data_IF_924733483952
#
_entry.id   IF_924733483952
#
_cell.length_a   1.000
_cell.length_b   1.000
_cell.length_c   1.000
_cell.angle_alpha   90.00
_cell.angle_beta   90.00
_cell.angle_gamma   90.00
#
_symmetry.space_group_name_H-M   'P 1'
#
loop_
_entity.id
_entity.type
_entity.pdbx_description
1 polymer ?
#
# COMPACT_ATOMS: atom_id res chain seq x y z
N UNK A 1 -46.34 -12.76 8.77
CA UNK A 1 -45.77 -12.57 7.59
C UNK A 1 -44.68 -12.01 7.58
N UNK A 2 -43.93 -13.52 6.58
CA UNK A 2 -42.55 -13.60 6.95
C UNK A 2 -41.89 -12.28 5.24
N UNK A 3 -41.27 -11.42 5.84
CA UNK A 3 -40.12 -10.31 4.96
C UNK A 3 -39.41 -11.76 3.76
N UNK A 4 -39.94 -10.94 2.44
CA UNK A 4 -38.89 -12.30 2.09
C UNK A 4 -37.37 -11.22 1.73
N UNK A 5 -36.91 -12.42 1.99
CA UNK A 5 -35.38 -12.21 2.11
C UNK A 5 -34.90 -11.73 0.80
N UNK A 6 -34.74 -10.42 0.30
CA UNK A 6 -34.14 -9.93 -0.89
C UNK A 6 -32.60 -10.87 -1.20
N UNK A 7 -33.04 -11.68 -2.52
CA UNK A 7 -31.46 -12.50 -3.44
C UNK A 7 -30.29 -11.42 -3.11
N UNK A 8 -29.65 -11.78 -2.87
CA UNK A 8 -28.20 -10.28 -2.54
C UNK A 8 -27.90 -10.09 -4.19
N UNK A 9 -27.69 -9.14 -4.15
CA UNK A 9 -27.44 -8.01 -5.39
C UNK A 9 -26.09 -8.68 -5.63
N UNK A 10 -25.54 -8.59 -6.86
CA UNK A 10 -24.62 -9.58 -7.63
C UNK A 10 -23.95 -8.36 -8.01
N UNK A 11 -22.89 -7.62 -8.05
CA UNK A 11 -21.80 -6.12 -8.03
C UNK A 11 -20.98 -6.65 -9.42
N UNK A 12 -21.28 -6.13 -10.80
CA UNK A 12 -20.56 -6.75 -11.21
C UNK A 12 -19.68 -4.93 -11.56
N UNK A 13 -18.17 -5.27 -11.95
CA UNK A 13 -17.46 -3.95 -11.92
C UNK A 13 -16.49 -4.26 -13.54
N UNK A 14 -17.26 -3.40 -14.15
CA UNK A 14 -16.36 -3.01 -15.82
C UNK A 14 -15.47 -1.74 -15.92
N UNK A 15 -14.49 -1.94 -16.49
CA UNK A 15 -13.38 -0.82 -16.23
C UNK A 15 -12.80 0.05 -17.56
N UNK A 16 -13.32 0.24 -18.40
CA UNK A 16 -12.80 0.65 -19.61
C UNK A 16 -12.08 2.04 -20.21
N UNK A 17 -11.00 2.28 -20.68
CA UNK A 17 -10.26 3.08 -20.82
C UNK A 17 -10.73 3.71 -21.66
N UNK A 18 -10.81 3.71 -22.82
CA UNK A 18 -11.24 3.81 -24.12
C UNK A 18 -12.18 2.85 -24.78
N UNK A 19 -13.19 3.66 -25.31
CA UNK A 19 -14.23 2.28 -26.16
C UNK A 19 -13.69 2.11 -27.68
N UNK A 20 -14.42 1.17 -28.00
CA UNK A 20 -13.92 0.76 -29.24
C UNK A 20 -14.27 2.13 -30.61
N UNK A 21 -13.40 2.65 -31.51
CA UNK A 21 -13.81 3.54 -32.35
C UNK A 21 -14.92 2.85 -33.49
N UNK A 22 -15.85 2.82 -33.61
CA UNK A 22 -16.56 2.56 -34.82
C UNK A 22 -16.23 3.19 -36.01
N UNK A 23 -17.08 2.50 -37.31
CA UNK A 23 -16.84 2.79 -38.86
C UNK A 23 -17.30 3.99 -38.55
N UNK A 24 -18.40 4.64 -38.74
CA UNK A 24 -18.75 6.01 -38.08
C UNK A 24 -17.73 6.84 -37.34
N UNK A 25 -16.78 8.00 -37.61
CA UNK A 25 -16.24 8.67 -36.93
C UNK A 25 -16.56 9.99 -35.57
N UNK A 26 -17.60 10.33 -36.07
CA UNK A 26 -18.21 10.81 -35.34
C UNK A 26 -19.44 10.14 -34.29
N UNK A 27 -19.47 9.10 -34.37
CA UNK A 27 -20.07 8.48 -33.03
C UNK A 27 -19.13 8.12 -32.04
N UNK A 28 -19.66 7.94 -30.49
CA UNK A 28 -19.47 8.13 -29.07
C UNK A 28 -18.28 6.93 -29.69
N UNK A 29 -17.01 6.54 -29.09
CA UNK A 29 -16.41 5.02 -28.78
C UNK A 29 -16.95 4.09 -28.48
N UNK A 30 -17.58 2.79 -29.16
CA UNK A 30 -18.56 1.77 -28.51
C UNK A 30 -17.66 0.79 -27.26
N UNK A 31 -18.38 0.97 -26.37
CA UNK A 31 -18.03 -0.63 -25.35
C UNK A 31 -18.86 -1.76 -25.23
N UNK A 32 -19.01 -2.82 -25.63
CA UNK A 32 -20.19 -4.09 -25.93
C UNK A 32 -19.71 -4.90 -24.27
N UNK A 33 -20.83 -5.09 -24.09
CA UNK A 33 -21.59 -5.61 -22.46
C UNK A 33 -22.06 -6.82 -22.85
N UNK A 34 -22.22 -7.92 -22.86
CA UNK A 34 -23.32 -9.18 -22.43
C UNK A 34 -23.35 -9.66 -21.05
N UNK A 35 -24.33 -9.24 -20.52
CA UNK A 35 -24.41 -9.65 -19.09
C UNK A 35 -25.72 -11.41 -19.20
N UNK A 36 -24.97 -12.28 -18.73
CA UNK A 36 -25.62 -13.70 -18.70
C UNK A 36 -25.22 -14.25 -17.45
N UNK A 37 -26.56 -13.51 -16.47
CA UNK A 37 -26.56 -14.08 -14.87
C UNK A 37 -28.01 -14.33 -14.70
N UNK A 38 -28.83 -15.73 -15.47
CA UNK A 38 -30.17 -15.93 -15.03
C UNK A 38 -30.16 -16.29 -13.65
N UNK A 39 -31.44 -15.63 -12.76
CA UNK A 39 -32.19 -15.82 -11.78
C UNK A 39 -31.56 -15.12 -10.81
N UNK A 40 -30.39 -14.18 -11.24
CA UNK A 40 -29.59 -13.70 -10.25
C UNK A 40 -30.09 -11.64 -10.33
N UNK A 41 -30.17 -10.99 -9.95
CA UNK A 41 -30.28 -9.37 -9.55
C UNK A 41 -28.84 -8.96 -9.30
N UNK A 42 -28.51 -7.92 -10.93
CA UNK A 42 -27.30 -7.72 -10.84
C UNK A 42 -27.27 -5.41 -10.82
N UNK A 43 -26.48 -5.59 -9.88
CA UNK A 43 -25.58 -4.38 -10.52
C UNK A 43 -24.63 -4.26 -11.30
N UNK A 44 -24.47 -3.25 -12.35
CA UNK A 44 -23.19 -3.13 -13.33
C UNK A 44 -22.74 -1.41 -12.83
N UNK A 45 -22.00 -1.72 -12.61
CA UNK A 45 -20.96 -0.93 -12.14
C UNK A 45 -19.77 -0.53 -13.51
N UNK A 46 -20.02 0.64 -14.80
CA UNK A 46 -19.34 1.07 -15.23
C UNK A 46 -18.32 2.30 -15.48
N UNK A 47 -16.67 1.83 -15.46
CA UNK A 47 -15.89 2.79 -15.11
C UNK A 47 -15.56 3.38 -16.18
N UNK A 48 -15.41 4.27 -17.23
CA UNK A 48 -14.86 5.09 -18.64
C UNK A 48 -14.21 6.60 -18.12
N UNK A 49 -13.23 6.64 -18.66
CA UNK A 49 -12.01 7.03 -19.37
C UNK A 49 -12.72 8.85 -19.94
N UNK A 50 -14.29 8.85 -19.91
CA UNK A 50 -14.70 10.58 -20.76
C UNK A 50 -15.51 10.38 -21.40
N UNK A 51 -15.62 9.63 -23.32
CA UNK A 51 -16.09 9.30 -23.58
C UNK A 51 -16.58 7.82 -24.07
N UNK A 52 -17.12 7.09 -24.04
CA UNK A 52 -18.47 5.65 -24.42
C UNK A 52 -19.40 5.56 -24.24
N UNK A 53 -19.55 4.88 -25.59
CA UNK A 53 -20.89 4.59 -25.79
C UNK A 53 -20.98 2.97 -24.77
N UNK A 54 -21.53 2.83 -23.82
CA UNK A 54 -21.92 1.57 -23.52
C UNK A 54 -23.01 0.64 -23.85
N UNK A 55 -22.95 -0.32 -24.55
CA UNK A 55 -23.68 -0.88 -25.60
C UNK A 55 -24.08 -2.34 -24.56
N UNK A 56 -25.53 -2.57 -23.94
CA UNK A 56 -25.23 -3.46 -22.76
C UNK A 56 -26.55 -4.49 -23.44
N UNK A 57 -26.12 -5.83 -23.56
CA UNK A 57 -27.03 -6.95 -23.94
C UNK A 57 -27.51 -7.80 -22.68
N UNK A 58 -28.39 -8.26 -22.47
CA UNK A 58 -28.58 -9.59 -21.47
C UNK A 58 -29.30 -10.80 -21.51
N UNK A 59 -28.89 -11.53 -21.16
CA UNK A 59 -29.53 -12.96 -21.75
C UNK A 59 -30.82 -12.96 -20.89
N UNK A 60 -32.00 -13.85 -21.72
CA UNK A 60 -33.41 -14.35 -20.83
C UNK A 60 -33.28 -14.79 -19.44
N UNK A 61 -33.95 -13.71 -18.64
CA UNK A 61 -34.06 -13.80 -16.74
C UNK A 61 -32.81 -13.86 -16.13
N UNK A 62 -32.11 -12.59 -16.80
CA UNK A 62 -30.56 -11.67 -16.12
C UNK A 62 -31.95 -10.41 -15.88
N UNK A 63 -32.05 -10.30 -14.42
CA UNK A 63 -32.25 -8.82 -14.29
C UNK A 63 -31.53 -7.68 -13.48
N UNK A 64 -31.34 -6.93 -14.60
CA UNK A 64 -30.61 -5.97 -14.40
C UNK A 64 -31.02 -4.66 -13.02
N UNK A 65 -31.22 -4.94 -12.13
CA UNK A 65 -31.67 -3.90 -10.90
C UNK A 65 -31.04 -2.60 -10.99
N UNK A 66 -29.75 -2.25 -11.17
CA UNK A 66 -29.22 -0.76 -11.16
C UNK A 66 -27.95 -1.32 -12.41
N UNK A 67 -27.52 -0.11 -12.93
CA UNK A 67 -26.50 0.39 -13.80
C UNK A 67 -26.38 2.09 -13.65
N UNK A 68 -24.97 2.11 -12.72
CA UNK A 68 -24.00 2.44 -11.96
C UNK A 68 -23.21 2.98 -13.32
N UNK A 69 -22.77 4.61 -13.42
CA UNK A 69 -21.88 5.46 -13.73
C UNK A 69 -20.64 5.75 -13.26
N UNK A 70 -19.65 5.45 -13.34
CA UNK A 70 -18.49 6.09 -12.75
C UNK A 70 -16.79 6.49 -13.31
N UNK A 71 -15.77 6.94 -12.97
CA UNK A 71 -14.67 7.29 -13.60
C UNK A 71 -14.56 8.97 -14.25
N UNK A 72 -13.73 9.31 -14.78
CA UNK A 72 -13.16 10.37 -14.90
C UNK A 72 -14.11 11.42 -15.27
N UNK A 73 -14.63 11.54 -16.18
CA UNK A 73 -15.86 12.40 -16.78
C UNK A 73 -17.18 11.67 -17.41
N UNK A 74 -17.61 11.06 -16.17
CA UNK A 74 -18.96 10.06 -16.99
C UNK A 74 -20.05 10.90 -17.21
N UNK A 75 -19.98 12.41 -17.66
CA UNK A 75 -21.18 13.09 -18.13
C UNK A 75 -21.24 13.02 -19.48
N UNK A 76 -20.27 12.59 -20.18
CA UNK A 76 -20.36 12.26 -21.67
C UNK A 76 -20.77 11.15 -22.84
N UNK A 77 -20.39 10.06 -21.22
CA UNK A 77 -21.11 8.54 -21.73
C UNK A 77 -22.66 8.31 -21.31
N UNK A 78 -22.48 7.18 -22.86
CA UNK A 78 -24.30 7.28 -23.08
C UNK A 78 -24.43 5.61 -22.74
N UNK A 79 -25.48 5.55 -22.03
CA UNK A 79 -25.48 3.58 -21.46
C UNK A 79 -27.27 3.55 -22.90
N UNK A 80 -26.98 2.51 -23.87
CA UNK A 80 -28.29 1.49 -24.10
C UNK A 80 -28.36 0.14 -23.69
N UNK A 81 -29.35 -0.36 -22.93
CA UNK A 81 -29.86 -1.63 -22.47
C UNK A 81 -30.86 -2.10 -23.62
N UNK A 82 -30.07 -3.19 -24.51
CA UNK A 82 -31.19 -3.72 -25.64
C UNK A 82 -31.71 -2.66 -26.78
N UNK A 83 -30.54 -1.60 -26.96
CA UNK A 83 -31.19 -0.85 -28.03
C UNK A 83 -31.85 0.24 -27.09
N UNK A 84 -32.32 0.37 -25.97
CA UNK A 84 -32.69 1.57 -25.50
C UNK A 84 -32.47 2.23 -24.09
N UNK A 85 -32.33 3.47 -24.77
CA UNK A 85 -31.65 4.37 -23.91
C UNK A 85 -31.59 4.55 -22.24
N UNK A 86 -30.75 4.37 -21.68
CA UNK A 86 -31.05 4.27 -20.08
C UNK A 86 -30.40 5.65 -19.57
N UNK A 87 -30.77 6.21 -18.23
CA UNK A 87 -30.51 6.99 -17.37
C UNK A 87 -29.66 6.09 -16.22
N UNK A 88 -28.54 5.97 -16.34
CA UNK A 88 -27.83 5.14 -15.02
C UNK A 88 -27.66 6.37 -14.35
N UNK A 89 -26.98 5.48 -13.00
CA UNK A 89 -27.16 6.62 -11.87
C UNK A 89 -25.60 7.08 -11.84
N UNK A 90 -25.13 8.53 -12.04
CA UNK A 90 -24.25 9.00 -12.12
C UNK A 90 -23.39 8.99 -10.64
N UNK A 91 -22.21 8.19 -10.35
CA UNK A 91 -21.58 8.49 -8.84
C UNK A 91 -20.25 9.28 -9.98
N UNK A 92 -20.12 9.94 -9.70
CA UNK A 92 -18.87 10.83 -10.20
C UNK A 92 -17.53 10.52 -9.27
N UNK A 93 -17.72 10.44 -8.61
CA UNK A 93 -16.59 9.80 -6.81
C UNK A 93 -16.17 8.27 -7.56
N UNK A 94 -16.69 7.65 -7.82
CA UNK A 94 -16.11 6.23 -8.12
C UNK A 94 -14.95 6.20 -8.90
N UNK A 95 -13.45 5.89 -8.50
CA UNK A 95 -12.14 5.99 -9.63
C UNK A 95 -12.49 4.80 -10.25
N UNK A 96 -11.84 5.69 -11.64
CA UNK A 96 -11.45 4.72 -12.89
C UNK A 96 -10.35 3.59 -12.43
N UNK A 97 -10.48 2.54 -12.08
CA UNK A 97 -9.35 1.47 -11.76
C UNK A 97 -9.14 0.31 -12.91
N UNK A 98 -7.76 -0.10 -12.97
CA UNK A 98 -7.40 -1.18 -13.97
C UNK A 98 -7.13 -2.55 -13.81
N UNK A 99 -7.21 -2.47 -12.47
CA UNK A 99 -6.68 -3.61 -11.86
C UNK A 99 -6.94 -3.94 -10.12
N UNK A 100 -7.44 -4.70 -9.61
CA UNK A 100 -8.15 -4.85 -8.50
C UNK A 100 -7.06 -5.09 -7.07
N UNK A 101 -6.38 -3.62 -7.26
CA UNK A 101 -5.12 -3.48 -6.37
C UNK A 101 -4.93 -1.81 -6.30
N UNK A 102 -4.12 -1.55 -5.10
CA UNK A 102 -3.88 0.05 -5.10
C UNK A 102 -5.48 0.71 -4.14
N UNK A 103 -4.95 2.26 -3.53
CA UNK A 103 -5.99 2.74 -3.11
C UNK A 103 -7.30 2.91 -3.27
N UNK A 104 -7.50 3.32 -4.41
CA UNK A 104 -8.18 3.59 -5.54
C UNK A 104 -9.35 2.51 -5.91
N UNK A 105 -8.49 0.97 -5.77
CA UNK A 105 -9.27 0.15 -6.10
C UNK A 105 -10.14 -0.25 -4.69
N UNK A 106 -9.36 0.16 -3.00
CA UNK A 106 -10.01 -0.07 -2.78
C UNK A 106 -11.38 0.90 -1.77
N UNK A 107 -11.05 2.16 -2.67
CA UNK A 107 -12.20 2.70 -1.95
C UNK A 107 -13.30 2.85 -3.16
N UNK A 108 -12.66 2.26 -4.17
CA UNK A 108 -13.83 1.89 -5.31
C UNK A 108 -14.85 0.95 -4.21
N UNK A 109 -13.84 -0.44 -3.95
CA UNK A 109 -14.89 -1.26 -3.34
C UNK A 109 -15.75 -0.83 -2.10
N UNK A 110 -14.83 0.15 -1.04
CA UNK A 110 -15.52 0.27 0.15
C UNK A 110 -16.80 1.45 -0.45
N UNK A 111 -17.01 1.78 -1.54
CA UNK A 111 -18.15 2.48 -1.80
C UNK A 111 -18.90 1.95 -2.00
N UNK A 112 -19.21 0.62 -3.01
CA UNK A 112 -19.56 -0.13 -3.75
C UNK A 112 -19.91 -1.16 -2.46
N UNK A 113 -19.65 -1.68 -1.65
CA UNK A 113 -19.77 -2.48 -0.62
C UNK A 113 -21.03 -2.03 0.42
N UNK A 114 -20.69 -0.80 0.68
CA UNK A 114 -21.55 -0.09 1.38
C UNK A 114 -22.50 0.45 0.82
N UNK A 115 -22.59 0.98 -0.71
CA UNK A 115 -23.98 1.11 -1.11
C UNK A 115 -24.69 -0.25 -1.51
N UNK A 116 -24.31 -1.20 -1.55
CA UNK A 116 -24.78 -2.87 -1.81
C UNK A 116 -25.50 -3.22 -0.30
N UNK A 117 -24.98 -3.23 0.52
CA UNK A 117 -24.27 -3.82 1.89
C UNK A 117 -24.18 -4.90 1.81
N UNK A 118 -22.94 -5.22 0.79
CA UNK A 118 -22.17 -6.57 0.37
C UNK A 118 -21.12 -6.85 0.67
N UNK A 119 -20.35 -7.88 1.43
CA UNK A 119 -19.21 -7.67 2.11
C UNK A 119 -18.17 -7.92 0.43
N UNK A 120 -18.80 -8.08 -0.76
CA UNK A 120 -17.46 -8.34 -2.12
C UNK A 120 -18.26 -7.65 -3.02
N UNK A 121 -17.45 -7.40 -3.74
CA UNK A 121 -18.31 -7.74 -5.83
C UNK A 121 -17.84 -9.18 -6.26
N UNK A 122 -18.81 -9.06 -7.10
CA UNK A 122 -19.24 -10.34 -8.03
C UNK A 122 -18.16 -10.36 -8.76
N UNK A 123 -17.89 -9.64 -9.67
CA UNK A 123 -16.88 -9.90 -10.56
C UNK A 123 -16.09 -8.42 -10.55
N UNK A 124 -14.66 -8.32 -11.01
CA UNK A 124 -14.06 -7.10 -12.11
C UNK A 124 -13.70 -7.49 -13.28
N UNK A 125 -13.69 -6.20 -14.00
CA UNK A 125 -13.00 -6.57 -15.53
C UNK A 125 -12.31 -5.08 -15.82
N UNK A 126 -11.12 -5.09 -15.52
CA UNK A 126 -10.27 -3.78 -15.83
C UNK A 126 -9.62 -3.99 -17.97
N UNK A 127 -9.81 -2.94 -18.37
CA UNK A 127 -8.94 -3.11 -19.56
C UNK A 127 -9.13 -1.31 -19.98
N UNK A 128 -7.40 -1.44 -20.79
CA UNK A 128 -7.29 0.46 -21.13
C UNK A 128 -8.27 0.38 -22.75
N UNK A 129 -8.49 -0.76 -23.25
CA UNK A 129 -9.05 -0.46 -24.73
C UNK A 129 -10.71 -1.36 -24.88
N UNK A 130 -11.48 -0.94 -25.14
CA UNK A 130 -12.61 -2.10 -25.29
C UNK A 130 -12.43 -2.99 -26.71
N UNK A 131 -12.45 -4.17 -26.78
CA UNK A 131 -12.48 -5.08 -27.91
C UNK A 131 -13.55 -5.13 -29.30
N UNK A 132 -13.72 -6.18 -30.15
CA UNK A 132 -14.65 -6.12 -31.18
C UNK A 132 -15.47 -6.67 -30.54
N UNK A 133 -15.18 -8.35 -29.55
CA UNK A 133 -15.88 -9.02 -29.11
C UNK A 133 -16.69 -7.62 -27.54
N UNK A 134 -17.86 -8.15 -27.62
CA UNK A 134 -18.66 -7.96 -25.92
C UNK A 134 -17.89 -8.70 -25.01
N UNK A 135 -17.95 -8.12 -24.14
CA UNK A 135 -17.05 -7.86 -23.06
C UNK A 135 -18.17 -9.18 -21.90
N UNK A 136 -17.93 -10.12 -21.83
CA UNK A 136 -19.15 -11.33 -20.66
C UNK A 136 -18.94 -11.13 -19.41
N UNK A 137 -20.22 -10.99 -18.67
CA UNK A 137 -20.55 -10.83 -17.41
C UNK A 137 -21.16 -12.30 -17.27
N UNK A 138 -20.82 -13.44 -17.23
CA UNK A 138 -21.75 -14.90 -16.92
C UNK A 138 -20.85 -15.44 -15.75
N UNK A 139 -19.96 -15.06 -15.03
CA UNK A 139 -19.48 -16.11 -13.91
C UNK A 139 -19.20 -15.08 -12.66
N UNK A 140 -19.62 -15.72 -11.86
CA UNK A 140 -18.48 -14.74 -10.05
C UNK A 140 -17.27 -15.25 -10.01
N UNK A 141 -16.38 -14.53 -9.74
CA UNK A 141 -14.94 -14.54 -9.15
C UNK A 141 -15.17 -14.88 -7.73
N UNK A 142 -15.39 -16.18 -7.41
CA UNK A 142 -14.99 -16.34 -6.26
C UNK A 142 -13.37 -16.32 -5.32
N UNK A 143 -12.61 -16.05 -6.57
CA UNK A 143 -11.34 -17.01 -5.97
C UNK A 143 -10.20 -15.95 -6.00
N UNK A 144 -10.51 -14.28 -6.21
CA UNK A 144 -9.82 -12.97 -6.34
C UNK A 144 -10.42 -12.31 -4.73
N UNK A 145 -9.31 -12.96 -3.82
CA UNK A 145 -9.77 -12.63 -2.78
C UNK A 145 -9.55 -11.17 -2.66
N UNK A 146 -9.00 -10.06 -3.21
CA UNK A 146 -8.80 -8.62 -3.40
C UNK A 146 -10.54 -8.35 -3.76
N UNK A 147 -11.56 -9.11 -4.26
CA UNK A 147 -12.64 -8.50 -4.85
C UNK A 147 -13.36 -8.27 -3.12
N UNK A 148 -13.10 -8.95 -1.93
CA UNK A 148 -13.77 -8.58 -0.67
C UNK A 148 -13.33 -7.01 0.26
N UNK A 149 -14.31 -6.96 0.87
CA UNK A 149 -13.94 -5.30 1.27
C UNK A 149 -12.81 -5.69 2.46
N UNK A 150 -12.68 -7.07 3.32
CA UNK A 150 -11.94 -7.46 4.27
C UNK A 150 -10.83 -8.74 4.08
N UNK A 151 -10.49 -8.45 2.99
CA UNK A 151 -9.67 -9.39 1.98
C UNK A 151 -8.37 -9.69 3.07
N UNK A 152 -8.13 -8.34 3.64
CA UNK A 152 -7.04 -8.63 4.98
C UNK A 152 -6.93 -9.61 6.19
N UNK A 153 -8.17 -9.95 6.71
CA UNK A 153 -8.29 -10.27 7.93
C UNK A 153 -7.85 -12.06 7.57
N UNK A 154 -8.25 -12.29 6.17
CA UNK A 154 -7.21 -13.98 6.11
C UNK A 154 -6.16 -13.96 5.54
N UNK A 155 -4.69 -12.89 5.40
CA UNK A 155 -3.70 -13.19 5.64
C UNK A 155 -2.91 -12.62 6.53
N UNK A 156 -3.45 -12.65 7.78
CA UNK A 156 -3.06 -12.13 9.19
C UNK A 156 -2.41 -13.52 9.34
N UNK A 157 -0.88 -13.34 9.46
CA UNK A 157 0.24 -14.54 9.30
C UNK A 157 -0.27 -15.02 11.06
N UNK A 158 0.57 -15.97 11.27
CA UNK A 158 0.97 -17.16 12.59
C UNK A 158 2.07 -16.13 13.36
N UNK A 159 2.00 -15.87 14.65
CA UNK A 159 3.01 -15.28 15.80
C UNK A 159 2.88 -15.84 16.81
N UNK A 160 2.56 -17.32 16.89
CA UNK A 160 3.03 -18.22 18.05
C UNK A 160 4.72 -18.78 17.89
N UNK A 161 5.22 -18.83 17.01
CA UNK A 161 6.88 -18.96 16.82
C UNK A 161 7.80 -17.78 16.48
N UNK A 162 7.40 -16.28 16.61
CA UNK A 162 7.86 -15.19 16.64
C UNK A 162 8.21 -14.76 18.07
N UNK A 163 9.58 -14.00 18.17
CA UNK A 163 9.90 -14.05 19.53
C UNK A 163 9.03 -13.01 20.41
N UNK A 164 8.77 -13.52 21.81
CA UNK A 164 7.99 -13.28 22.85
C UNK A 164 8.13 -11.26 22.51
N UNK A 165 9.13 -10.84 22.28
CA UNK A 165 9.19 -9.02 22.44
C UNK A 165 8.55 -8.59 21.37
N UNK A 166 8.40 -9.18 20.04
CA UNK A 166 7.87 -8.75 19.00
C UNK A 166 6.34 -9.30 19.10
N UNK A 167 5.69 -10.49 19.77
CA UNK A 167 4.59 -10.67 19.81
C UNK A 167 3.76 -9.99 20.49
N UNK A 168 3.93 -9.66 21.93
CA UNK A 168 3.70 -9.13 23.04
C UNK A 168 3.77 -7.50 23.38
N UNK A 169 4.23 -7.18 21.75
CA UNK A 169 4.32 -5.52 21.97
C UNK A 169 4.08 -4.98 20.08
N UNK A 170 3.19 -5.33 19.83
CA UNK A 170 2.80 -4.62 18.54
C UNK A 170 2.87 -3.23 18.68
N UNK A 171 3.51 -1.61 18.61
CA UNK A 171 3.05 -0.39 19.27
C UNK A 171 3.50 -0.10 20.22
N UNK A 172 4.73 -0.56 20.87
CA UNK A 172 5.23 0.02 21.88
C UNK A 172 6.34 0.78 21.63
N UNK A 173 6.04 2.15 21.16
CA UNK A 173 7.36 2.87 21.06
C UNK A 173 7.67 2.81 22.68
N UNK A 174 9.28 2.45 22.46
CA UNK A 174 9.85 2.76 23.96
C UNK A 174 9.66 4.74 23.94
N UNK A 175 9.34 4.68 25.45
CA UNK A 175 8.83 6.02 25.27
C UNK A 175 10.58 6.60 25.74
N UNK A 176 10.93 7.09 24.82
CA UNK A 176 12.27 7.34 24.28
C UNK A 176 12.59 8.55 24.61
N UNK A 177 12.78 8.76 26.27
CA UNK A 177 13.57 9.62 26.97
C UNK A 177 14.47 10.77 26.17
N UNK A 178 14.25 10.71 24.82
CA UNK A 178 15.33 11.42 23.50
C UNK A 178 14.39 11.35 22.74
N UNK A 179 14.82 12.57 21.82
CA UNK A 179 14.41 12.70 20.58
C UNK A 179 15.82 13.45 20.08
N UNK A 180 16.05 12.74 18.56
CA UNK A 180 17.25 13.14 17.60
C UNK A 180 17.03 13.92 16.46
N UNK A 181 17.12 14.71 15.66
CA UNK A 181 17.28 15.79 14.66
C UNK A 181 18.97 15.42 13.93
N UNK A 182 18.31 14.73 12.93
CA UNK A 182 19.38 14.86 11.98
C UNK A 182 19.29 15.75 10.51
N UNK A 183 20.19 16.68 10.73
CA UNK A 183 20.24 17.48 9.19
C UNK A 183 21.66 17.73 8.91
N UNK A 184 21.76 18.43 7.67
CA UNK A 184 23.27 18.54 7.09
C UNK A 184 24.63 19.34 7.96
N UNK A 185 23.73 20.00 9.15
CA UNK A 185 24.92 20.95 9.62
C UNK A 185 25.15 19.54 11.24
N UNK A 186 24.53 18.61 11.38
CA UNK A 186 25.14 17.72 12.09
C UNK A 186 23.87 16.80 12.91
N UNK A 187 23.86 16.41 14.08
CA UNK A 187 22.87 15.37 15.33
C UNK A 187 22.50 16.36 15.99
N UNK A 188 21.10 16.84 16.65
CA UNK A 188 21.11 17.49 17.68
C UNK A 188 20.35 16.27 19.24
N UNK A 189 20.98 16.09 19.67
CA UNK A 189 20.09 15.17 20.47
C UNK A 189 19.66 15.61 21.86
N UNK A 190 18.00 15.81 22.01
CA UNK A 190 17.52 16.48 23.31
C UNK A 190 17.37 14.60 24.08
N UNK A 191 17.64 15.11 25.40
CA UNK A 191 17.37 14.20 26.53
C UNK A 191 17.68 14.65 27.75
N UNK A 192 16.57 14.11 29.34
CA UNK A 192 16.89 14.73 30.04
C UNK A 192 18.21 15.19 31.12
N UNK A 193 19.31 15.38 30.24
CA UNK A 193 20.46 16.10 30.43
C UNK A 193 20.76 17.13 29.58
N UNK A 194 19.60 17.50 28.70
CA UNK A 194 19.81 18.72 28.03
C UNK A 194 19.85 18.23 26.52
N UNK A 195 20.37 19.40 25.60
CA UNK A 195 20.69 19.65 24.35
C UNK A 195 21.94 19.60 24.22
N UNK A 196 22.52 18.34 23.21
CA UNK A 196 23.68 18.80 22.41
C UNK A 196 23.48 18.42 21.27
N UNK A 197 24.70 19.26 20.56
CA UNK A 197 24.36 18.97 18.81
C UNK A 197 26.38 18.86 18.93
N UNK A 198 25.78 17.80 18.00
CA UNK A 198 27.53 17.23 17.54
C UNK A 198 27.35 17.63 15.89
N UNK A 199 28.39 18.53 15.86
CA UNK A 199 28.55 19.12 13.83
C UNK A 199 29.37 18.41 13.40
N UNK A 200 28.61 18.29 11.34
CA UNK A 200 29.74 17.12 10.74
C UNK A 200 31.37 17.95 11.00
N UNK A 201 32.21 16.98 10.92
CA UNK A 201 33.81 17.48 11.12
C UNK A 201 34.01 17.23 9.52
N UNK A 202 34.65 18.04 9.01
CA UNK A 202 35.61 17.71 7.63
C UNK A 202 36.02 16.42 7.39
N UNK A 203 36.72 15.95 8.59
CA UNK A 203 36.99 14.28 8.22
C UNK A 203 36.19 13.12 7.79
N UNK A 204 34.65 13.41 7.77
CA UNK A 204 33.55 12.09 7.39
C UNK A 204 33.48 12.98 5.59
N UNK A 205 32.97 11.89 5.26
CA UNK A 205 31.91 12.75 3.52
C UNK A 205 30.95 13.61 4.40
N UNK A 206 30.33 14.47 3.70
CA UNK A 206 29.24 15.34 4.05
C UNK A 206 27.82 15.10 3.94
N UNK A 207 27.18 15.13 4.79
CA UNK A 207 26.01 14.78 5.00
C UNK A 207 25.04 15.22 4.10
N UNK A 208 24.68 14.30 3.17
CA UNK A 208 23.71 14.21 1.98
C UNK A 208 22.12 14.09 2.21
N UNK A 209 21.19 14.63 2.13
CA UNK A 209 19.66 14.34 2.26
C UNK A 209 19.55 13.21 3.39
N UNK A 210 19.78 13.59 4.60
CA UNK A 210 19.89 12.87 6.26
C UNK A 210 18.42 12.11 5.95
N UNK A 211 18.08 10.87 6.47
CA UNK A 211 16.86 10.15 6.57
C UNK A 211 16.29 9.76 8.17
N UNK A 212 17.31 9.53 8.61
CA UNK A 212 16.94 8.64 9.88
C UNK A 212 18.11 8.67 10.74
N UNK A 213 17.72 8.61 12.23
CA UNK A 213 18.92 8.27 13.44
C UNK A 213 18.25 7.74 14.54
N UNK A 214 19.46 7.31 15.05
CA UNK A 214 19.28 6.21 16.35
C UNK A 214 20.00 6.37 17.33
N UNK A 215 19.37 6.61 18.74
CA UNK A 215 20.68 6.61 19.63
C UNK A 215 20.85 4.94 20.59
N UNK A 216 21.61 4.39 21.02
CA UNK A 216 22.06 3.60 21.68
C UNK A 216 22.13 4.30 23.15
N UNK A 217 21.31 4.54 24.58
CA UNK A 217 21.80 5.01 25.73
C UNK A 217 22.71 4.15 26.15
N UNK A 218 22.70 2.75 25.84
CA UNK A 218 23.54 2.18 26.84
C UNK A 218 25.69 2.48 26.53
N UNK A 219 25.52 2.61 25.28
CA UNK A 219 26.67 3.18 24.96
C UNK A 219 26.90 4.41 24.68
N UNK A 220 25.75 5.21 24.92
CA UNK A 220 25.76 6.54 24.12
C UNK A 220 26.53 6.75 22.43
N UNK A 221 26.15 5.80 22.10
CA UNK A 221 26.12 6.08 20.47
C UNK A 221 25.61 6.53 19.84
N UNK A 222 25.14 7.57 18.80
CA UNK A 222 23.94 7.42 17.72
C UNK A 222 24.61 7.18 16.22
N UNK A 223 23.75 6.78 15.93
CA UNK A 223 23.99 5.93 14.74
C UNK A 223 22.71 7.03 13.72
N UNK A 224 23.34 7.84 12.49
CA UNK A 224 22.73 8.83 11.63
C UNK A 224 22.98 7.95 9.98
N UNK A 225 21.73 8.14 9.66
CA UNK A 225 21.77 7.51 7.97
C UNK A 225 21.17 8.62 7.01
N UNK A 226 22.24 8.38 5.50
CA UNK A 226 21.80 9.30 4.69
C UNK A 226 21.15 8.58 3.37
N UNK A 227 20.66 9.60 2.02
CA UNK A 227 20.63 8.42 1.06
C UNK A 227 21.10 9.22 0.14
N UNK A 228 20.82 9.09 -1.47
CA UNK A 228 21.49 9.79 -2.38
C UNK A 228 22.99 9.31 -2.27
N UNK A 229 23.55 9.31 -3.97
CA UNK A 229 24.80 9.15 -4.10
C UNK A 229 24.86 7.92 -3.61
N UNK A 230 26.57 8.01 -2.93
CA UNK A 230 27.16 6.91 -2.09
C UNK A 230 25.86 6.76 -0.90
N UNK A 231 25.88 7.35 -0.27
CA UNK A 231 24.81 7.24 1.14
C UNK A 231 25.81 6.72 1.83
N UNK A 232 25.50 7.05 3.75
CA UNK A 232 26.84 6.74 4.08
C UNK A 232 25.82 6.28 5.83
N UNK A 233 26.46 5.20 6.30
CA UNK A 233 25.60 5.73 8.13
C UNK A 233 26.92 5.80 8.50
N UNK A 234 26.99 6.71 9.87
CA UNK A 234 27.99 7.55 10.34
C UNK A 234 27.22 6.59 11.85
N UNK A 235 28.33 6.93 12.70
CA UNK A 235 28.34 7.01 14.04
C UNK A 235 28.83 8.07 14.57
N UNK A 236 28.25 8.58 15.79
CA UNK A 236 28.94 9.57 16.66
C UNK A 236 28.52 8.91 17.87
N UNK A 237 29.65 8.91 18.58
CA UNK A 237 30.21 8.94 20.33
C UNK A 237 29.05 10.68 20.92
N UNK A 238 28.50 9.90 21.83
CA UNK A 238 27.51 11.42 22.31
C UNK A 238 28.25 11.74 23.38
N UNK A 239 29.35 11.26 23.78
CA UNK A 239 30.05 11.73 24.82
C UNK A 239 31.34 12.83 24.09
N UNK A 240 31.72 12.28 23.46
CA UNK A 240 32.69 13.12 22.69
C UNK A 240 32.50 13.49 21.48
N UNK A 241 31.61 13.77 20.75
CA UNK A 241 31.26 13.91 19.49
C UNK A 241 32.08 13.85 18.54
N UNK A 242 32.84 12.67 18.53
CA UNK A 242 33.86 11.86 17.66
C UNK A 242 33.03 10.87 15.88
N UNK A 243 33.17 11.45 15.41
CA UNK A 243 32.30 10.91 14.07
C UNK A 243 33.18 9.83 13.62
N UNK A 244 32.40 8.82 12.92
CA UNK A 244 33.33 8.30 11.62
C UNK A 244 31.85 7.02 10.88
N UNK A 245 32.98 6.48 9.56
CA UNK A 245 31.87 6.17 8.69
C UNK A 245 31.94 4.46 9.51
N UNK A 246 30.52 4.42 9.51
CA UNK A 246 29.99 2.80 10.11
C UNK A 246 30.18 1.91 8.47
N UNK A 247 29.30 1.93 7.64
CA UNK A 247 29.33 1.78 5.81
C UNK A 247 28.90 2.53 5.57
N UNK A 248 29.49 2.50 3.81
CA UNK A 248 29.04 2.67 2.74
C UNK A 248 27.79 2.64 2.07
N UNK A 249 26.27 2.76 1.89
CA UNK A 249 25.24 2.29 0.97
C UNK A 249 25.35 1.51 -0.23
N UNK A 250 26.15 2.27 -0.84
CA UNK A 250 26.55 1.93 -2.37
C UNK A 250 25.11 2.29 -3.05
N UNK A 251 24.49 3.17 -3.42
CA UNK A 251 23.53 3.93 -3.79
C UNK A 251 22.10 3.31 -3.37
N UNK A 252 22.34 2.92 -2.28
CA UNK A 252 20.88 2.28 -1.46
C UNK A 252 20.24 3.78 -1.40
N UNK A 253 19.02 3.44 -1.29
CA UNK A 253 18.28 4.88 -0.46
C UNK A 253 17.76 3.90 0.25
N UNK A 254 17.78 4.14 2.00
CA UNK A 254 17.64 3.55 3.02
C UNK A 254 16.79 4.61 3.81
N UNK A 255 15.30 4.28 4.29
CA UNK A 255 14.54 5.60 4.66
C UNK A 255 14.30 5.20 6.54
N UNK A 256 14.21 3.92 6.90
CA UNK A 256 14.50 3.81 8.47
C UNK A 256 15.54 3.17 9.07
N UNK A 257 16.31 3.19 10.24
CA UNK A 257 16.83 2.57 10.96
C UNK A 257 16.72 2.63 11.88
N UNK A 258 17.08 0.84 12.79
CA UNK A 258 17.17 0.76 14.23
C UNK A 258 18.48 0.38 14.89
N UNK A 259 19.21 -0.14 15.44
CA UNK A 259 19.75 -0.08 16.42
C UNK A 259 19.80 -1.46 17.15
N UNK A 260 20.05 -3.14 16.79
CA UNK A 260 19.97 -4.20 18.13
C UNK A 260 20.90 -4.30 18.85
N UNK A 261 21.07 -3.76 19.99
CA UNK A 261 22.47 -3.82 21.04
C UNK A 261 22.85 -4.77 21.20
N UNK A 262 21.96 -6.08 21.17
CA UNK A 262 22.27 -7.73 22.01
C UNK A 262 23.44 -8.07 20.65
N UNK A 263 23.01 -7.79 19.27
CA UNK A 263 23.77 -8.64 18.46
C UNK A 263 24.74 -7.07 17.77
N UNK A 264 25.08 -5.86 18.26
CA UNK A 264 24.96 -5.03 17.67
C UNK A 264 25.32 -4.89 16.36
N UNK A 265 24.11 -4.94 15.83
CA UNK A 265 23.53 -4.32 14.41
C UNK A 265 22.56 -3.40 13.86
N UNK A 266 22.95 -2.93 13.15
CA UNK A 266 22.21 -2.12 12.19
C UNK A 266 21.29 -2.39 10.88
N UNK A 267 20.01 -1.97 11.48
CA UNK A 267 18.74 -2.71 10.57
C UNK A 267 18.29 -1.54 10.10
N UNK A 268 18.32 -1.29 8.56
CA UNK A 268 17.71 -0.34 7.84
C UNK A 268 16.68 -1.25 6.88
N UNK A 269 15.74 0.31 6.27
CA UNK A 269 14.53 -0.69 5.17
C UNK A 269 15.02 0.39 4.27
N UNK A 270 14.83 -0.45 2.73
CA UNK A 270 14.67 0.91 1.78
C UNK A 270 13.65 1.62 2.11
N UNK A 271 13.86 2.86 0.88
CA UNK A 271 13.28 4.06 0.36
C UNK A 271 12.16 4.00 -0.65
N UNK A 272 11.34 4.74 -1.36
CA UNK A 272 10.98 4.71 -2.66
C UNK A 272 10.10 3.66 -3.32
N UNK A 273 10.57 3.05 -4.19
CA UNK A 273 10.08 1.71 -4.76
C UNK A 273 10.82 0.57 -4.43
N UNK A 274 11.19 0.63 -3.33
CA UNK A 274 12.02 -0.60 -3.02
C UNK A 274 12.15 -0.20 -1.26
N UNK A 275 10.47 -0.86 -0.82
CA UNK A 275 10.07 -0.57 0.73
C UNK A 275 10.87 -1.46 1.52
N UNK A 276 10.47 -3.13 0.85
CA UNK A 276 11.01 -4.44 1.18
C UNK A 276 12.31 -4.57 1.30
N UNK A 277 13.67 -3.53 0.37
CA UNK A 277 14.31 -3.86 1.00
C UNK A 277 15.34 -3.69 2.05
N UNK A 278 15.36 -4.51 2.51
CA UNK A 278 16.21 -4.44 4.49
C UNK A 278 17.39 -5.11 4.62
N UNK A 279 17.99 -4.25 4.82
CA UNK A 279 19.68 -4.33 5.17
C UNK A 279 20.07 -4.46 6.83
N UNK A 280 20.60 -5.27 6.76
CA UNK A 280 21.63 -5.37 8.06
C UNK A 280 22.93 -5.08 8.26
N UNK A 281 23.90 -4.59 9.09
CA UNK A 281 24.75 -4.09 9.09
C UNK A 281 25.72 -4.19 10.79
N UNK A 282 26.66 -4.96 10.33
CA UNK A 282 27.35 -5.14 11.57
C UNK A 282 28.26 -3.72 11.86
N UNK A 283 28.55 -3.59 13.12
CA UNK A 283 29.97 -2.75 13.20
C UNK A 283 30.90 -2.32 12.68
N UNK A 284 31.41 -3.71 12.27
CA UNK A 284 32.86 -4.46 11.68
C UNK A 284 32.65 -4.09 10.49
N UNK A 285 31.51 -3.66 9.66
CA UNK A 285 31.20 -3.44 7.91
C UNK A 285 30.77 -4.62 7.14
N UNK A 286 30.09 -5.56 7.36
CA UNK A 286 29.86 -7.00 7.22
C UNK A 286 28.35 -6.39 7.05
N UNK A 287 27.77 -6.73 5.87
CA UNK A 287 26.27 -6.76 5.53
C UNK A 287 25.42 -7.78 4.70
N UNK A 288 24.40 -7.94 5.69
CA UNK A 288 23.22 -9.02 4.81
C UNK A 288 22.25 -7.95 4.02
N UNK A 289 21.59 -8.51 2.84
CA UNK A 289 20.61 -7.87 2.50
C UNK A 289 19.37 -9.03 2.02
N UNK A 290 18.25 -8.58 2.34
CA UNK A 290 17.02 -9.70 1.62
C UNK A 290 15.86 -8.48 1.27
N UNK A 291 15.47 -8.83 0.16
CA UNK A 291 14.11 -8.27 -0.76
C UNK A 291 13.01 -8.58 -0.52
N UNK A 292 11.71 -8.34 -0.31
CA UNK A 292 10.93 -8.23 -0.48
C UNK A 292 10.27 -7.39 -1.63
N UNK A 293 9.40 -7.78 -2.77
CA UNK A 293 8.68 -7.11 -3.52
C UNK A 293 7.59 -6.37 -3.25
N UNK A 294 7.42 -5.23 -3.23
CA UNK A 294 5.89 -4.58 -2.76
C UNK A 294 4.79 -5.41 -2.95
N UNK A 295 5.25 -6.12 -4.06
CA UNK A 295 3.63 -7.12 -4.22
C UNK A 295 3.37 -8.57 -3.47
N UNK A 296 4.52 -8.32 -2.58
CA UNK A 296 4.56 -9.70 -2.06
C UNK A 296 4.21 -9.26 -0.14
N UNK A 297 3.96 -8.23 -0.18
CA UNK A 297 3.35 -7.54 1.09
C UNK A 297 2.46 -7.19 1.21
N UNK A 298 1.69 -8.44 1.99
CA UNK A 298 0.28 -7.91 2.20
C UNK A 298 -0.21 -6.75 2.41
N UNK A 299 -1.53 -6.05 1.30
CA UNK A 299 -2.01 -5.02 1.33
C UNK A 299 -0.88 -3.59 1.35
N UNK A 300 -0.01 -4.10 1.20
CA UNK A 300 1.12 -2.39 1.55
C UNK A 300 0.49 -1.75 0.28
N UNK A 301 -0.12 -2.02 -1.10
CA UNK A 301 -0.16 -1.50 -2.18
C UNK A 301 -1.94 -0.70 -2.06
N UNK A 302 -2.46 -0.88 -1.02
CA UNK A 302 -3.62 0.02 -0.69
C UNK A 302 -3.29 0.84 0.28
N UNK A 303 -2.00 0.99 0.67
CA UNK A 303 -1.88 2.59 1.14
C UNK A 303 -1.81 3.81 0.47
N UNK A 304 -1.18 3.43 -0.85
CA UNK A 304 -1.02 4.25 -1.83
C UNK A 304 -1.38 4.23 -3.18
N UNK A 305 -0.96 5.43 -4.02
CA UNK A 305 -1.67 5.20 -5.84
C UNK A 305 -0.48 4.02 -6.47
N UNK A 306 -0.47 2.82 -5.92
CA UNK A 306 0.42 1.70 -6.66
C UNK A 306 0.69 1.58 -8.56
N UNK A 307 1.69 2.38 -8.75
CA UNK A 307 1.58 2.19 -9.90
C UNK A 307 2.48 4.01 -10.26
N UNK A 308 1.82 4.82 -9.76
CA UNK A 308 2.11 6.06 -10.12
C UNK A 308 2.80 7.02 -8.88
N UNK A 309 2.66 6.56 -7.38
CA UNK A 309 3.46 7.20 -6.27
C UNK A 309 4.19 6.11 -5.71
N UNK A 310 5.12 6.81 -4.88
CA UNK A 310 6.38 5.98 -4.61
C UNK A 310 5.44 4.81 -3.02
N UNK A 311 6.31 3.83 -2.86
CA UNK A 311 5.46 3.43 -1.88
C UNK A 311 5.86 4.38 -0.56
N UNK A 312 5.01 4.05 0.87
CA UNK A 312 5.10 4.89 1.83
C UNK A 312 6.52 3.25 2.74
N UNK A 313 7.32 4.59 2.88
CA UNK A 313 8.64 3.94 3.89
C UNK A 313 8.21 2.65 4.82
N UNK A 314 9.12 1.72 4.82
CA UNK A 314 8.89 0.47 6.07
C UNK A 314 9.69 1.26 7.33
N UNK A 315 8.79 1.52 8.36
CA UNK A 315 9.30 2.15 9.63
C UNK A 315 10.09 0.81 10.24
N UNK A 316 11.29 0.57 10.96
CA UNK A 316 11.67 -0.34 11.96
C UNK A 316 11.39 -0.28 12.71
N UNK A 317 10.76 -1.19 13.84
CA UNK A 317 10.26 -0.76 14.93
C UNK A 317 11.21 -1.37 16.25
N UNK A 318 11.62 -2.79 15.95
CA UNK A 318 12.27 -3.86 16.80
C UNK A 318 13.11 -4.70 15.96
N UNK A 319 14.01 -5.43 16.39
CA UNK A 319 14.77 -6.52 15.77
C UNK A 319 14.97 -7.43 16.61
N UNK A 320 14.64 -8.84 16.48
CA UNK A 320 15.13 -9.66 18.10
C UNK A 320 15.26 -11.17 16.66
N UNK A 321 16.31 -11.97 17.20
CA UNK A 321 16.21 -13.72 16.86
C UNK A 321 16.53 -13.40 15.29
N UNK A 322 16.59 -12.49 14.33
CA UNK A 322 16.49 -12.46 12.82
C UNK A 322 15.15 -11.99 12.33
N UNK A 323 14.39 -11.84 13.20
CA UNK A 323 12.93 -10.95 13.03
C UNK A 323 13.02 -9.64 13.29
N UNK A 324 12.32 -9.13 12.22
CA UNK A 324 12.62 -7.48 12.06
C UNK A 324 11.01 -7.22 11.99
N UNK A 325 10.17 -6.66 12.80
CA UNK A 325 8.80 -5.44 13.24
C UNK A 325 9.04 -4.43 12.52
N UNK A 326 8.51 -3.70 11.56
CA UNK A 326 8.10 -2.91 10.61
C UNK A 326 6.49 -2.70 10.15
N UNK A 327 6.41 -1.16 10.39
CA UNK A 327 5.23 -0.85 9.88
C UNK A 327 5.31 0.40 8.79
N UNK A 328 3.88 0.26 7.78
CA UNK A 328 3.85 1.36 7.04
C UNK A 328 2.70 1.87 7.04
N UNK A 329 2.51 2.84 6.94
CA UNK A 329 1.42 4.34 7.28
C UNK A 329 0.79 4.56 6.08
N UNK A 330 -0.21 5.15 5.47
CA UNK A 330 -0.89 5.94 4.43
C UNK A 330 -0.03 7.08 4.56
N UNK A 331 -0.50 7.90 5.79
CA UNK A 331 0.16 9.10 6.08
C UNK A 331 1.56 9.24 6.78
N UNK A 332 2.94 9.60 6.16
CA UNK A 332 3.77 10.03 6.79
C UNK A 332 3.95 10.72 7.85
N UNK A 333 3.05 11.96 8.23
CA UNK A 333 2.26 12.50 9.83
C UNK A 333 2.11 11.60 10.69
N UNK A 334 1.04 10.27 10.57
CA UNK A 334 0.73 9.75 11.58
C UNK A 334 1.88 8.43 11.49
N UNK A 335 2.01 8.03 12.76
CA UNK A 335 2.87 6.94 13.10
C UNK A 335 1.96 5.60 14.18
N UNK A 336 2.40 4.26 13.39
CA UNK A 336 2.00 3.61 13.90
C UNK A 336 2.06 3.38 15.31
N UNK A 337 1.22 3.46 16.59
CA UNK A 337 -0.06 2.79 16.43
C UNK A 337 -0.81 3.52 16.20
N UNK A 338 -0.88 4.76 16.62
CA UNK A 338 -2.13 6.00 16.29
C UNK A 338 -2.37 6.30 14.77
N UNK A 339 -1.73 5.44 13.95
CA UNK A 339 -2.06 5.67 12.55
C UNK A 339 -3.60 4.83 12.02
N UNK A 340 -4.45 5.71 11.49
CA UNK A 340 -5.84 4.63 11.15
C UNK A 340 -5.04 3.65 10.37
N UNK A 341 -4.48 3.95 9.55
CA UNK A 341 -4.28 3.67 7.78
C UNK A 341 -2.72 3.34 8.08
N UNK A 342 -2.80 1.93 8.12
CA UNK A 342 -1.39 1.18 8.35
C UNK A 342 -1.50 -0.40 8.36
N UNK A 343 -0.36 -0.94 8.00
CA UNK A 343 0.04 -2.38 8.07
C UNK A 343 1.61 -2.39 9.18
N UNK A 344 1.06 -4.05 9.64
CA UNK A 344 2.60 -4.09 10.84
C UNK A 344 3.13 -5.11 10.11
N UNK A 345 4.09 -5.75 10.10
CA UNK A 345 4.50 -6.29 9.15
C UNK A 345 5.87 -7.40 10.07
N UNK A 346 5.69 -8.82 10.14
CA UNK A 346 7.31 -8.97 10.75
C UNK A 346 7.86 -10.00 9.55
N UNK A 347 9.21 -10.01 9.45
CA UNK A 347 10.26 -10.12 8.23
C UNK A 347 11.25 -10.91 8.97
N UNK A 348 11.62 -12.17 8.52
CA UNK A 348 12.60 -12.24 8.68
C UNK A 348 14.01 -11.98 7.80
N UNK A 349 15.16 -11.35 7.80
CA UNK A 349 16.11 -10.92 7.57
C UNK A 349 16.85 -11.64 6.88
N UNK A 350 16.70 -13.30 6.89
CA UNK A 350 17.98 -14.05 5.85
C UNK A 350 17.01 -14.67 4.77
N UNK A 351 15.66 -15.31 5.35
CA UNK A 351 14.88 -15.85 4.47
C UNK A 351 13.88 -14.90 3.47
N UNK A 352 13.72 -13.60 3.81
CA UNK A 352 12.90 -13.15 3.39
C UNK A 352 11.15 -13.39 3.63
N UNK A 353 10.85 -14.17 4.47
CA UNK A 353 9.60 -14.38 4.87
C UNK A 353 8.90 -13.03 4.95
N UNK A 354 7.87 -13.21 4.94
CA UNK A 354 6.76 -11.52 5.83
C UNK A 354 5.76 -11.96 6.18
N UNK A 355 5.29 -11.69 7.47
CA UNK A 355 3.70 -11.91 7.90
C UNK A 355 3.40 -10.78 7.92
N UNK A 356 1.54 -10.54 7.33
CA UNK A 356 1.08 -9.57 8.16
C UNK A 356 0.70 -9.83 9.91
N UNK A 357 0.80 -8.85 10.53
CA UNK A 357 0.21 -9.24 11.75
C UNK A 357 -0.96 -8.54 12.20
N UNK A 358 -1.20 -6.74 11.87
CA UNK A 358 -2.26 -6.16 11.94
C UNK A 358 -2.25 -5.09 10.97
N UNK A 359 -3.13 -4.66 10.96
CA UNK A 359 -3.89 -3.56 9.84
C UNK A 359 -4.77 -2.42 10.43
N UNK A 360 -4.94 -1.44 9.92
CA UNK A 360 -5.72 -0.46 10.03
C UNK A 360 -6.37 0.06 8.70
N UNK A 361 -7.62 0.14 8.33
CA UNK A 361 -8.45 0.54 6.90
C UNK A 361 -8.69 1.96 6.90
N UNK A 362 -9.37 2.69 8.32
CA UNK A 362 -9.84 3.54 8.44
C UNK A 362 -9.86 4.27 10.08
#
# INVERSE_FOLDING_TARGET
MCTPVRAEVEVHVIAIGKGRQTDDFYALPESRVLVDRPDADVALVLLDGGETHWRIETTPETRLVEVIRGGRETGNSRVTLSGIPMVGVATPDLPLVYKPVGVHFRALLTSLTRRFGTDRIASFHGMHRAGSAPLRVDRLDTGAAALSHDYLATQIGRTDDLPAALRDRPGATDTVGHTLTFDQSGITLTDPTGVRHFPVPDTVPPVLLPAASVHDPASGMIYALTYGGVGYIYGVDGRTGAWRVVAALDDYDASGLIFDPATQTLITTGAFSRPGDIRTFSLDGARTQVFVPTTRLPGLTDLFDYGNEHSPPLRPHLYRDGWLLASATADPAQAYPDATRFRLYAFHTTTGEVRLLAYGDD
#
